data_IF_028684695421
#
_entry.id   IF_028684695421
#
_cell.length_a   1.000
_cell.length_b   1.000
_cell.length_c   1.000
_cell.angle_alpha   90.00
_cell.angle_beta   90.00
_cell.angle_gamma   90.00
#
_symmetry.space_group_name_H-M   'P 1'
#
loop_
_entity.id
_entity.type
_entity.pdbx_description
1 polymer ?
#
# COMPACT_ATOMS: atom_id res chain seq x y z
N UNK A 1 -55.90 47.87 17.32
CA UNK A 1 -55.14 47.55 15.98
C UNK A 1 -53.46 46.96 16.67
N UNK A 2 -53.39 45.93 16.97
CA UNK A 2 -52.61 44.48 16.91
C UNK A 2 -51.39 44.99 15.84
N UNK A 3 -50.20 45.54 15.85
CA UNK A 3 -49.62 45.73 14.50
C UNK A 3 -48.57 44.45 14.30
N UNK A 4 -49.28 43.76 13.52
CA UNK A 4 -48.19 42.27 13.14
C UNK A 4 -46.51 42.39 12.97
N UNK A 5 -46.30 43.51 12.51
CA UNK A 5 -45.07 43.78 12.50
C UNK A 5 -43.99 43.88 13.57
N UNK A 6 -44.62 44.05 14.52
CA UNK A 6 -43.76 43.54 16.11
C UNK A 6 -43.78 42.56 15.96
N UNK A 7 -44.89 41.46 15.89
CA UNK A 7 -44.65 40.14 16.08
C UNK A 7 -43.61 39.51 15.25
N UNK A 8 -43.72 40.00 13.83
CA UNK A 8 -42.68 39.10 12.67
C UNK A 8 -41.89 39.79 13.39
N UNK A 9 -41.05 41.04 13.94
CA UNK A 9 -39.63 41.36 13.99
C UNK A 9 -39.64 40.90 15.48
N UNK A 10 -40.07 40.23 16.36
CA UNK A 10 -39.74 39.41 17.47
C UNK A 10 -39.41 38.22 17.16
N UNK A 11 -40.39 37.61 16.25
CA UNK A 11 -40.06 36.24 15.73
C UNK A 11 -38.85 35.41 15.24
N UNK A 12 -38.49 37.16 14.56
CA UNK A 12 -37.22 37.16 13.39
C UNK A 12 -35.91 37.68 14.24
N UNK A 13 -36.07 38.52 15.31
CA UNK A 13 -34.93 38.50 16.02
C UNK A 13 -34.74 37.02 17.17
N UNK A 14 -36.21 36.47 17.56
CA UNK A 14 -36.10 35.18 18.34
C UNK A 14 -35.38 34.42 18.07
N UNK A 15 -35.42 33.76 16.51
CA UNK A 15 -34.75 32.89 16.41
C UNK A 15 -33.07 32.70 16.10
N UNK A 16 -32.42 34.07 16.00
CA UNK A 16 -31.08 33.83 15.87
C UNK A 16 -30.14 33.49 17.31
N UNK A 17 -31.06 34.20 18.28
CA UNK A 17 -30.63 33.53 19.70
C UNK A 17 -31.54 32.29 20.00
N UNK A 18 -32.37 31.64 19.89
CA UNK A 18 -32.60 30.04 19.72
C UNK A 18 -31.47 29.21 19.38
N UNK A 19 -31.09 29.54 18.22
CA UNK A 19 -30.08 29.27 17.13
C UNK A 19 -28.75 28.90 18.02
N UNK A 20 -28.36 30.25 18.83
CA UNK A 20 -27.19 30.69 18.94
C UNK A 20 -26.79 29.84 20.71
N UNK A 21 -28.24 29.98 21.62
CA UNK A 21 -28.25 29.39 22.81
C UNK A 21 -28.25 27.51 22.14
N UNK A 22 -28.74 26.69 21.31
CA UNK A 22 -28.56 25.63 21.06
C UNK A 22 -27.07 24.87 20.41
N UNK A 23 -26.50 26.31 19.60
CA UNK A 23 -24.94 26.13 19.41
C UNK A 23 -24.28 25.90 20.57
N UNK A 24 -24.36 26.60 21.78
CA UNK A 24 -23.77 26.79 22.90
C UNK A 24 -23.99 25.71 23.65
N UNK A 25 -25.57 25.23 23.87
CA UNK A 25 -25.86 24.08 24.55
C UNK A 25 -25.11 23.10 24.23
N UNK A 26 -24.86 23.18 22.51
CA UNK A 26 -24.35 21.60 21.86
C UNK A 26 -22.82 21.22 22.32
N UNK A 27 -21.67 22.91 21.87
CA UNK A 27 -20.52 23.01 23.02
C UNK A 27 -20.63 22.39 24.33
N UNK A 28 -21.14 22.87 24.74
CA UNK A 28 -21.05 23.12 26.42
C UNK A 28 -21.16 21.12 26.22
N UNK A 29 -22.22 20.14 26.02
CA UNK A 29 -22.30 19.16 26.08
C UNK A 29 -20.99 18.54 25.31
N UNK A 30 -20.94 19.05 24.46
CA UNK A 30 -19.25 17.99 23.62
C UNK A 30 -18.16 17.97 24.41
N UNK A 31 -18.07 19.43 24.98
CA UNK A 31 -16.65 19.89 25.92
C UNK A 31 -16.78 19.12 27.29
N UNK A 32 -17.93 18.98 27.93
CA UNK A 32 -18.16 18.10 28.98
C UNK A 32 -17.87 16.36 28.62
N UNK A 33 -18.35 15.78 27.02
CA UNK A 33 -17.67 14.57 26.98
C UNK A 33 -16.62 14.44 26.49
N UNK A 34 -15.93 15.80 25.69
CA UNK A 34 -14.54 15.64 25.89
C UNK A 34 -13.77 15.35 27.33
N UNK A 35 -13.96 16.21 28.09
CA UNK A 35 -13.20 16.29 29.52
C UNK A 35 -13.52 15.00 30.23
N UNK A 36 -14.82 13.86 30.42
CA UNK A 36 -15.23 13.20 30.98
C UNK A 36 -14.50 11.74 30.28
N UNK A 37 -13.74 11.88 28.90
CA UNK A 37 -13.41 10.96 28.02
C UNK A 37 -11.91 11.16 28.48
N UNK A 38 -11.32 12.16 28.52
CA UNK A 38 -9.82 12.30 29.34
C UNK A 38 -10.10 12.15 30.18
N UNK A 39 -10.85 12.78 31.69
CA UNK A 39 -10.71 11.81 33.15
C UNK A 39 -10.24 10.30 32.84
N UNK A 40 -11.12 9.80 31.98
CA UNK A 40 -11.25 7.98 32.49
C UNK A 40 -10.09 7.43 31.70
N UNK A 41 -9.27 8.19 30.16
CA UNK A 41 -8.18 7.54 29.99
C UNK A 41 -6.99 7.98 30.92
N UNK A 42 -7.21 9.23 31.58
CA UNK A 42 -5.93 9.45 32.83
C UNK A 42 -6.30 8.53 33.77
N UNK A 43 -7.38 8.06 34.45
CA UNK A 43 -7.68 6.77 35.44
C UNK A 43 -6.91 5.94 34.49
N UNK A 44 -7.42 5.76 33.79
CA UNK A 44 -6.97 4.03 33.32
C UNK A 44 -5.22 4.19 32.75
N UNK A 45 -4.77 5.04 32.07
CA UNK A 45 -3.37 5.41 32.09
C UNK A 45 -2.32 5.07 33.45
N UNK A 46 -3.25 5.90 34.48
CA UNK A 46 -2.37 5.68 35.71
C UNK A 46 -2.38 3.59 36.38
N UNK A 47 -3.72 3.22 36.35
CA UNK A 47 -3.84 1.59 36.71
C UNK A 47 -3.01 0.64 35.74
N UNK A 48 -2.60 1.08 34.49
CA UNK A 48 -1.95 0.47 33.33
C UNK A 48 -0.35 0.30 34.28
N UNK A 49 -0.02 1.83 34.46
CA UNK A 49 1.40 2.34 35.17
C UNK A 49 1.32 1.81 36.21
N UNK A 50 0.95 1.42 37.28
CA UNK A 50 0.55 0.95 38.29
C UNK A 50 1.33 -0.88 38.65
N UNK A 51 0.23 -0.90 37.15
CA UNK A 51 0.67 -2.69 36.73
C UNK A 51 1.82 -3.07 35.87
N UNK A 52 2.15 -2.25 35.39
CA UNK A 52 3.56 -2.30 34.12
C UNK A 52 4.62 -3.22 34.44
N UNK A 53 4.87 -3.19 35.42
CA UNK A 53 6.28 -4.47 35.78
C UNK A 53 5.42 -5.25 35.48
N UNK A 54 4.35 -5.75 36.35
CA UNK A 54 3.58 -6.88 36.14
C UNK A 54 3.19 -7.54 35.05
N UNK A 55 3.01 -6.44 34.19
CA UNK A 55 2.34 -6.39 32.61
C UNK A 55 3.88 -7.08 32.35
N UNK A 56 5.14 -6.83 32.26
CA UNK A 56 6.37 -7.26 31.73
C UNK A 56 6.33 -8.37 31.72
N UNK A 57 6.26 -8.76 33.55
CA UNK A 57 6.30 -10.00 33.56
C UNK A 57 5.74 -11.41 33.19
N UNK A 58 3.97 -11.29 32.45
CA UNK A 58 3.53 -11.90 32.39
C UNK A 58 3.78 -12.33 31.15
N UNK A 59 3.70 -13.83 30.82
CA UNK A 59 4.07 -14.46 29.13
C UNK A 59 2.98 -15.29 28.80
N UNK A 60 2.11 -15.34 29.72
CA UNK A 60 0.80 -16.18 29.33
C UNK A 60 -0.29 -14.98 29.51
N UNK A 61 -1.82 -15.72 28.56
CA UNK A 61 -2.93 -15.20 29.03
C UNK A 61 -3.53 -15.41 30.75
N UNK A 62 -3.05 -16.66 31.49
CA UNK A 62 -2.93 -16.71 32.52
C UNK A 62 -2.66 -15.86 33.38
N UNK A 63 -1.66 -15.46 33.01
CA UNK A 63 -0.54 -14.14 34.24
C UNK A 63 -1.58 -13.09 33.79
N UNK A 64 -2.18 -12.85 32.69
CA UNK A 64 -2.82 -11.62 32.66
C UNK A 64 -4.33 -11.51 33.32
N UNK A 65 -4.78 -12.76 33.52
CA UNK A 65 -6.55 -12.97 34.32
C UNK A 65 -6.35 -12.20 35.21
N UNK A 66 -5.57 -12.20 35.91
CA UNK A 66 -5.77 -11.46 37.66
C UNK A 66 -6.12 -9.98 37.96
N UNK A 67 -5.23 -9.50 36.55
CA UNK A 67 -4.89 -7.67 36.11
C UNK A 67 -5.84 -7.69 35.29
N UNK A 68 -6.68 -8.10 34.90
CA UNK A 68 -7.65 -7.72 34.15
C UNK A 68 -8.87 -7.61 35.12
N UNK A 69 -9.12 -8.32 36.15
CA UNK A 69 -10.30 -7.89 36.90
C UNK A 69 -10.37 -6.90 37.98
N UNK A 70 -8.95 -6.02 37.53
CA UNK A 70 -8.94 -5.00 37.98
C UNK A 70 -9.48 -3.86 37.22
N UNK A 71 -9.41 -4.21 36.15
CA UNK A 71 -10.76 -2.50 35.17
C UNK A 71 -11.70 -3.20 35.17
N UNK A 72 -12.36 -2.38 35.88
CA UNK A 72 -14.21 -1.84 35.84
C UNK A 72 -14.26 -1.07 35.16
N UNK A 73 -14.61 -1.44 33.91
CA UNK A 73 -15.22 0.03 32.73
C UNK A 73 -16.59 -1.17 32.90
N UNK A 74 -17.77 -0.22 33.10
CA UNK A 74 -19.44 -0.19 32.89
C UNK A 74 -20.08 0.30 31.96
N UNK A 75 -19.21 1.72 31.50
CA UNK A 75 -20.10 2.73 30.72
C UNK A 75 -19.28 2.41 29.25
N UNK A 76 -20.01 2.84 27.92
CA UNK A 76 -19.73 2.87 26.30
C UNK A 76 -18.50 3.60 26.88
N UNK A 77 -18.56 5.41 27.57
CA UNK A 77 -17.73 5.51 27.28
C UNK A 77 -15.96 5.07 28.24
N UNK A 78 -16.32 4.60 29.61
CA UNK A 78 -14.97 3.74 29.85
C UNK A 78 -14.46 2.74 29.06
N UNK A 79 -15.50 1.53 28.31
CA UNK A 79 -15.18 0.73 27.50
C UNK A 79 -14.09 1.26 26.64
N UNK A 80 -14.56 2.81 25.92
CA UNK A 80 -13.96 3.09 24.88
C UNK A 80 -12.69 3.73 25.36
N UNK A 81 -12.53 4.54 26.56
CA UNK A 81 -11.51 5.37 26.65
C UNK A 81 -10.24 3.82 27.26
N UNK A 82 -10.42 3.00 28.23
CA UNK A 82 -9.51 1.79 28.33
C UNK A 82 -9.32 1.20 27.01
N UNK A 83 -10.12 1.05 25.74
CA UNK A 83 -9.68 0.17 24.74
C UNK A 83 -8.60 1.25 24.13
N UNK A 84 -8.47 2.75 24.15
CA UNK A 84 -7.55 3.46 23.64
C UNK A 84 -6.61 3.59 24.32
N UNK A 85 -6.54 3.66 25.71
CA UNK A 85 -5.57 3.77 26.51
C UNK A 85 -4.62 2.21 26.30
N UNK A 86 -4.73 1.15 26.52
CA UNK A 86 -4.00 0.23 25.90
C UNK A 86 -3.86 0.11 24.53
N UNK A 87 -4.30 0.61 23.49
CA UNK A 87 -3.42 0.51 22.06
C UNK A 87 -2.57 1.82 22.49
N UNK A 88 -2.98 2.80 22.99
CA UNK A 88 -1.62 3.96 23.03
C UNK A 88 -0.28 3.69 24.08
N UNK A 89 -0.91 2.56 24.69
CA UNK A 89 0.14 2.32 25.51
C UNK A 89 0.85 1.10 24.67
N UNK A 90 0.11 0.36 24.11
CA UNK A 90 0.87 -0.92 23.01
C UNK A 90 1.77 -0.23 22.25
N UNK A 91 1.28 1.08 21.30
CA UNK A 91 2.26 1.49 20.74
C UNK A 91 3.35 2.00 21.16
N UNK A 92 3.92 2.45 22.15
CA UNK A 92 5.35 2.84 22.88
C UNK A 92 5.99 1.45 23.89
N UNK A 93 5.45 0.30 23.81
CA UNK A 93 5.84 -0.01 24.75
C UNK A 93 6.56 -1.16 24.37
N UNK A 94 7.62 -1.68 25.22
CA UNK A 94 8.84 -2.74 24.57
C UNK A 94 7.78 -4.23 24.14
N UNK A 95 8.82 -5.15 23.25
CA UNK A 95 8.36 -6.02 23.44
C UNK A 95 7.34 -6.97 23.83
N UNK A 96 8.09 -8.08 25.19
CA UNK A 96 7.30 -8.21 26.86
C UNK A 96 5.89 -7.43 26.60
N UNK A 97 6.05 -6.00 26.96
CA UNK A 97 4.63 -5.14 27.88
C UNK A 97 3.69 -5.78 26.28
N UNK A 98 4.33 -5.42 25.37
CA UNK A 98 3.20 -5.20 24.26
C UNK A 98 2.47 -7.02 24.09
N UNK A 99 3.37 -7.52 24.29
CA UNK A 99 2.27 -9.30 24.51
C UNK A 99 1.07 -9.15 25.39
N UNK A 100 1.41 -9.03 26.40
CA UNK A 100 0.81 -8.59 27.71
C UNK A 100 -0.35 -7.89 27.73
N UNK A 101 -0.28 -6.85 27.06
CA UNK A 101 -1.40 -5.64 26.52
C UNK A 101 -2.07 -6.27 25.69
N UNK A 102 -1.83 -7.16 24.68
CA UNK A 102 -2.70 -7.69 24.07
C UNK A 102 -3.55 -9.30 24.47
N UNK A 103 -2.82 -9.64 25.31
CA UNK A 103 -3.24 -10.32 26.11
C UNK A 103 -4.42 -9.79 27.15
N UNK A 104 -4.15 -8.51 27.79
CA UNK A 104 -4.93 -8.00 28.49
C UNK A 104 -6.28 -7.19 27.33
N UNK A 105 -6.12 -7.24 26.61
CA UNK A 105 -7.33 -6.88 26.13
C UNK A 105 -7.86 -7.91 24.95
N UNK A 106 -7.45 -9.28 24.92
CA UNK A 106 -8.55 -10.56 24.69
C UNK A 106 -9.11 -10.76 26.54
N UNK A 107 -8.43 -10.76 27.24
CA UNK A 107 -8.92 -11.51 28.33
C UNK A 107 -9.77 -10.53 28.49
N UNK A 108 -10.00 -9.05 28.42
CA UNK A 108 -11.23 -8.15 28.80
C UNK A 108 -12.59 -8.27 27.70
N UNK A 109 -12.45 -9.05 26.75
CA UNK A 109 -13.20 -9.57 25.75
C UNK A 109 -13.52 -8.43 24.66
N UNK A 110 -12.15 -7.44 24.61
CA UNK A 110 -12.14 -6.33 23.50
C UNK A 110 -12.02 -7.09 21.98
N UNK A 111 -11.35 -8.71 21.77
CA UNK A 111 -11.28 -8.61 20.60
C UNK A 111 -12.71 -9.26 19.62
N UNK A 112 -13.20 -10.07 20.63
CA UNK A 112 -14.70 -10.74 20.27
C UNK A 112 -15.58 -8.98 20.16
N UNK A 113 -15.59 -8.14 20.92
CA UNK A 113 -16.51 -7.04 21.06
C UNK A 113 -16.16 -6.02 19.74
N UNK A 114 -14.79 -6.06 19.32
CA UNK A 114 -14.30 -5.13 17.87
C UNK A 114 -14.37 -5.78 16.60
N UNK A 115 -14.56 -7.15 16.98
CA UNK A 115 -15.13 -7.98 15.45
C UNK A 115 -16.53 -8.14 15.39
N UNK A 116 -17.33 -8.03 16.50
CA UNK A 116 -18.64 -7.21 16.26
C UNK A 116 -18.74 -6.39 15.63
N UNK A 117 -18.08 -5.51 16.28
CA UNK A 117 -18.05 -3.55 15.48
C UNK A 117 -17.81 -3.88 14.07
N UNK A 118 -16.91 -4.50 13.68
CA UNK A 118 -16.89 -4.24 12.34
C UNK A 118 -17.54 -4.88 11.30
N UNK A 119 -18.80 -5.93 11.86
CA UNK A 119 -19.56 -6.45 11.06
C UNK A 119 -21.19 -5.60 11.27
N UNK A 120 -21.44 -5.04 12.21
CA UNK A 120 -22.68 -4.39 12.75
C UNK A 120 -22.25 -2.85 13.09
N UNK A 121 -21.28 -2.62 13.61
CA UNK A 121 -20.85 -1.19 13.82
C UNK A 121 -21.47 -0.15 13.05
N UNK A 122 -21.64 1.58 13.25
CA UNK A 122 -21.34 2.53 12.49
C UNK A 122 -20.06 2.69 11.66
N UNK A 123 -20.19 2.90 10.38
CA UNK A 123 -18.88 3.64 9.51
C UNK A 123 -17.48 3.74 10.09
N UNK A 124 -17.91 4.96 10.90
CA UNK A 124 -16.59 5.33 12.67
C UNK A 124 -16.18 4.10 12.85
N UNK A 125 -17.20 3.43 13.95
CA UNK A 125 -16.80 2.18 14.91
C UNK A 125 -15.95 0.86 13.45
N UNK A 126 -16.28 0.91 12.92
CA UNK A 126 -15.57 -0.10 12.22
C UNK A 126 -14.53 0.08 11.74
N UNK A 127 -13.85 1.56 11.52
CA UNK A 127 -12.84 2.04 11.15
C UNK A 127 -11.74 2.12 12.28
N UNK A 128 -12.70 2.60 13.87
CA UNK A 128 -11.76 2.25 14.98
C UNK A 128 -11.38 1.22 15.36
N UNK A 129 -12.25 0.26 15.52
CA UNK A 129 -12.27 -1.77 15.53
C UNK A 129 -11.03 -2.01 14.64
N UNK A 130 -11.16 -1.79 13.62
CA UNK A 130 -10.30 -2.32 12.53
C UNK A 130 -8.92 -2.00 12.96
N UNK A 131 -8.52 -0.57 13.17
CA UNK A 131 -7.60 0.14 13.62
C UNK A 131 -6.68 -0.57 15.00
N UNK A 132 -7.64 -0.77 15.91
CA UNK A 132 -7.62 -1.60 17.25
C UNK A 132 -6.69 -3.04 16.92
N UNK A 133 -7.81 -3.87 16.24
CA UNK A 133 -7.26 -5.09 16.11
C UNK A 133 -5.72 -4.93 14.95
N UNK A 134 -5.79 -4.28 13.99
CA UNK A 134 -4.77 -4.41 12.92
C UNK A 134 -3.55 -3.56 14.10
N UNK A 135 -3.89 -3.07 14.86
CA UNK A 135 -1.55 -2.10 15.82
C UNK A 135 -2.06 -3.47 17.05
N UNK A 136 -2.74 -4.17 17.58
CA UNK A 136 -2.77 -5.42 17.94
C UNK A 136 -1.81 -6.46 17.37
N UNK A 137 -2.05 -6.57 16.06
CA UNK A 137 -1.73 -7.89 15.05
C UNK A 137 -2.42 -8.75 15.17
N UNK A 138 -3.72 -8.82 15.29
CA UNK A 138 -4.83 -9.93 15.59
C UNK A 138 -5.21 -11.10 14.76
N UNK A 139 -4.59 -11.62 14.89
CA UNK A 139 -4.78 -12.63 13.73
C UNK A 139 -6.12 -13.01 13.65
N UNK A 140 -6.61 -13.11 14.75
CA UNK A 140 -8.45 -13.70 14.24
C UNK A 140 -9.29 -12.39 14.17
N UNK A 141 -8.83 -11.18 13.48
CA UNK A 141 -9.17 -10.60 12.61
C UNK A 141 -9.09 -10.48 10.98
N UNK A 142 -7.96 -11.41 10.59
CA UNK A 142 -7.68 -11.27 9.00
C UNK A 142 -8.98 -11.47 8.10
N UNK A 143 -9.63 -12.41 8.94
CA UNK A 143 -11.30 -12.65 7.79
C UNK A 143 -12.33 -11.57 7.75
N UNK A 144 -12.31 -11.06 8.86
CA UNK A 144 -13.38 -9.53 9.38
C UNK A 144 -12.51 -8.41 8.17
N UNK A 145 -11.21 -8.02 8.33
CA UNK A 145 -10.66 -6.92 7.37
C UNK A 145 -10.25 -7.52 6.02
N UNK A 146 -10.15 -8.53 6.01
CA UNK A 146 -9.85 -8.99 4.32
C UNK A 146 -11.93 -8.75 3.62
N UNK A 147 -12.84 -8.83 4.44
CA UNK A 147 -14.19 -8.64 3.48
C UNK A 147 -14.10 -6.88 4.15
N UNK A 148 -13.51 -6.56 5.22
CA UNK A 148 -13.78 -5.00 5.12
C UNK A 148 -13.01 -4.50 4.14
N UNK A 149 -11.77 -5.18 3.23
CA UNK A 149 -10.76 -4.67 2.49
C UNK A 149 -11.51 -3.99 0.97
N UNK A 150 -13.02 -4.62 0.61
CA UNK A 150 -13.72 -5.20 -0.04
C UNK A 150 -14.64 -3.70 -0.10
N UNK A 151 -14.86 -3.12 0.83
CA UNK A 151 -16.09 -2.60 1.27
C UNK A 151 -16.48 -0.96 0.48
N UNK A 152 -17.87 -0.72 -0.11
CA UNK A 152 -17.75 0.21 -0.75
C UNK A 152 -17.54 1.73 -0.18
N UNK A 153 -16.91 1.74 0.75
CA UNK A 153 -16.31 3.37 1.66
C UNK A 153 -14.90 3.09 0.83
N UNK A 154 -14.39 4.23 1.15
CA UNK A 154 -13.05 3.87 0.68
C UNK A 154 -11.63 4.45 1.91
N UNK A 155 -12.49 5.05 3.17
CA UNK A 155 -12.36 5.32 4.41
C UNK A 155 -11.91 3.77 4.93
N UNK A 156 -13.20 2.61 4.97
CA UNK A 156 -13.12 1.64 5.52
C UNK A 156 -11.80 0.28 4.70
N UNK A 157 -11.81 0.48 3.44
CA UNK A 157 -11.02 -0.21 2.71
C UNK A 157 -9.30 0.29 3.13
N UNK A 158 -8.95 1.70 3.09
CA UNK A 158 -8.30 1.74 3.28
C UNK A 158 -6.99 1.72 4.47
N UNK A 159 -8.16 1.69 5.81
CA UNK A 159 -8.43 1.54 7.46
C UNK A 159 -7.93 -0.39 7.28
N UNK A 160 -8.53 -1.29 6.26
CA UNK A 160 -8.52 -2.57 6.20
C UNK A 160 -6.75 -2.47 5.86
N UNK A 161 -6.97 -2.29 4.87
CA UNK A 161 -5.28 -2.49 4.25
C UNK A 161 -4.54 -2.08 5.18
N UNK A 162 -4.89 -1.00 5.72
CA UNK A 162 -3.71 -0.74 6.53
C UNK A 162 -3.35 -1.58 8.13
N UNK A 163 -4.43 -2.28 8.36
CA UNK A 163 -4.97 -2.72 9.49
C UNK A 163 -3.98 -4.66 9.16
N UNK A 164 -4.34 -4.82 8.00
CA UNK A 164 -3.56 -6.11 7.27
C UNK A 164 -1.94 -5.70 7.37
N UNK A 165 -1.59 -4.73 6.80
CA UNK A 165 -0.24 -4.81 6.55
C UNK A 165 0.56 -4.60 8.13
N UNK A 166 -0.72 -4.16 8.95
CA UNK A 166 0.42 -4.17 10.43
C UNK A 166 0.06 -5.52 11.18
N UNK A 167 -0.53 -6.34 11.03
CA UNK A 167 -0.54 -7.70 11.13
C UNK A 167 0.41 -8.58 10.57
N UNK A 168 0.88 -8.29 9.25
CA UNK A 168 2.31 -8.69 8.66
C UNK A 168 2.34 -10.14 8.79
N UNK A 169 0.82 -10.62 8.31
CA UNK A 169 0.99 -12.50 8.51
C UNK A 169 1.04 -12.58 6.72
N UNK A 170 1.61 -13.26 5.84
CA UNK A 170 1.43 -13.68 4.70
C UNK A 170 0.09 -13.88 4.23
N UNK A 171 -0.62 -14.62 4.60
CA UNK A 171 -2.06 -14.70 4.24
C UNK A 171 -3.00 -13.16 4.07
N UNK A 172 -2.07 -12.23 4.36
CA UNK A 172 -2.50 -10.81 4.09
C UNK A 172 -1.63 -10.20 2.54
N UNK A 173 -1.34 -10.52 2.38
CA UNK A 173 -0.78 -10.54 1.32
C UNK A 173 -1.56 -10.33 -0.27
N UNK A 174 -2.29 -11.48 0.19
CA UNK A 174 -3.40 -11.48 -0.67
C UNK A 174 -4.28 -10.80 -0.87
N UNK A 175 -5.07 -10.38 0.05
CA UNK A 175 -5.97 -9.76 0.65
C UNK A 175 -5.60 -8.07 0.08
N UNK A 176 -4.60 -7.54 0.47
CA UNK A 176 -3.69 -6.19 0.39
C UNK A 176 -3.69 -6.26 -1.21
N UNK A 177 -2.83 -6.84 -1.78
CA UNK A 177 -2.66 -6.77 -3.34
C UNK A 177 -3.96 -6.53 -4.29
N UNK A 178 -4.72 -7.43 -3.61
CA UNK A 178 -5.97 -7.49 -4.82
C UNK A 178 -7.08 -5.93 -4.40
N UNK A 179 -7.17 -5.01 -3.23
CA UNK A 179 -7.68 -4.12 -2.53
C UNK A 179 -6.72 -3.28 -3.19
N UNK A 180 -5.49 -3.07 -3.64
CA UNK A 180 -4.70 -1.96 -4.03
C UNK A 180 -4.86 -2.04 -5.66
N UNK A 181 -5.37 -3.38 -6.11
CA UNK A 181 -5.40 -3.14 -7.51
C UNK A 181 -6.45 -2.62 -8.07
N UNK A 182 -7.47 -1.87 -7.38
CA UNK A 182 -8.90 -1.14 -7.47
C UNK A 182 -8.46 0.10 -6.62
N UNK A 183 -7.49 0.47 -5.94
CA UNK A 183 -6.60 1.76 -5.54
C UNK A 183 -6.04 2.70 -6.80
N UNK A 184 -5.81 3.81 -5.83
CA UNK A 184 -5.29 4.77 -6.37
C UNK A 184 -3.67 4.65 -6.17
N UNK A 185 -2.73 4.95 -7.52
CA UNK A 185 -1.12 5.01 -7.19
C UNK A 185 -0.51 5.63 -6.31
N UNK A 186 -1.00 6.85 -5.38
CA UNK A 186 -0.77 7.30 -4.19
C UNK A 186 -0.78 6.04 -3.21
N UNK A 187 -1.99 5.29 -3.18
CA UNK A 187 -2.00 4.23 -1.83
C UNK A 187 -1.37 3.26 -2.08
N UNK A 188 -1.55 2.79 -3.44
CA UNK A 188 -0.16 1.35 -4.16
C UNK A 188 0.97 2.12 -3.19
N UNK A 189 1.90 2.61 -3.50
CA UNK A 189 3.22 2.94 -2.84
C UNK A 189 3.34 3.20 -1.28
N UNK A 190 2.33 3.41 -0.52
CA UNK A 190 2.49 3.51 0.89
C UNK A 190 2.28 2.15 1.36
N UNK A 191 1.23 1.39 0.60
CA UNK A 191 1.12 0.16 0.83
C UNK A 191 2.19 -0.83 0.49
N UNK A 192 3.11 -0.66 -0.76
CA UNK A 192 4.17 -1.24 -1.17
C UNK A 192 5.43 -1.57 0.22
N UNK A 193 5.42 -0.40 0.77
CA UNK A 193 6.44 0.00 1.61
C UNK A 193 6.28 -0.82 2.73
N UNK A 194 5.01 -0.53 3.24
CA UNK A 194 3.94 -1.61 4.20
C UNK A 194 4.30 -3.19 4.33
N UNK A 195 4.22 -3.58 3.15
CA UNK A 195 4.83 -4.63 2.42
C UNK A 195 5.94 -5.18 2.60
N UNK A 196 6.60 -4.46 2.27
CA UNK A 196 8.28 -4.53 2.53
C UNK A 196 9.00 -4.35 4.02
N UNK A 197 7.82 -3.72 4.67
CA UNK A 197 8.32 -3.77 6.46
C UNK A 197 7.71 -4.76 7.15
N UNK A 198 7.30 -5.79 6.56
CA UNK A 198 6.49 -6.91 6.69
C UNK A 198 7.92 -8.41 7.26
N UNK A 199 9.32 -8.03 6.52
CA UNK A 199 10.20 -8.73 6.66
C UNK A 199 10.14 -10.06 5.85
N UNK A 200 9.21 -10.22 5.15
CA UNK A 200 9.11 -11.51 5.13
C UNK A 200 9.04 -12.27 3.41
N UNK A 201 9.39 -13.33 2.86
CA UNK A 201 8.99 -13.95 1.89
C UNK A 201 7.52 -13.69 0.90
N UNK A 202 7.75 -12.59 0.34
CA UNK A 202 6.51 -12.57 -0.48
C UNK A 202 6.37 -13.32 -1.81
N UNK A 203 7.15 -14.13 -1.97
CA UNK A 203 7.17 -14.62 -2.99
C UNK A 203 5.69 -15.74 -3.61
N UNK A 204 5.52 -16.67 -2.80
CA UNK A 204 4.27 -17.62 -2.84
C UNK A 204 3.36 -16.94 -3.42
N UNK A 205 2.92 -15.54 -2.33
CA UNK A 205 1.43 -15.08 -2.46
C UNK A 205 1.25 -14.12 -3.87
N UNK A 206 2.41 -13.35 -4.27
CA UNK A 206 2.43 -12.98 -5.27
C UNK A 206 2.37 -13.89 -6.85
N UNK A 207 3.32 -14.69 -6.78
CA UNK A 207 3.30 -15.74 -8.30
C UNK A 207 2.09 -16.49 -8.01
N UNK A 208 1.24 -16.51 -7.05
CA UNK A 208 0.05 -17.82 -6.99
C UNK A 208 -1.06 -16.39 -7.24
N UNK A 209 -0.87 -15.26 -7.26
CA UNK A 209 -1.52 -13.60 -7.76
C UNK A 209 -1.67 -13.73 -9.58
N UNK A 210 -0.15 -13.87 -9.79
CA UNK A 210 0.13 -13.65 -11.34
C UNK A 210 -0.72 -14.68 -11.91
N UNK A 211 -0.68 -16.23 -11.17
CA UNK A 211 -0.98 -17.95 -11.69
C UNK A 211 -2.80 -17.90 -11.95
N UNK A 212 -3.26 -17.32 -10.66
CA UNK A 212 -4.50 -17.70 -10.21
C UNK A 212 -5.59 -16.36 -10.31
N UNK A 213 -4.64 -15.42 -10.94
CA UNK A 213 -6.19 -14.30 -10.32
C UNK A 213 -7.51 -14.63 -11.21
N UNK A 214 -8.71 -15.05 -10.40
CA UNK A 214 -10.08 -15.37 -11.23
C UNK A 214 -10.51 -14.44 -11.28
N UNK A 215 -11.45 -14.61 -11.80
CA UNK A 215 -12.70 -13.44 -12.81
C UNK A 215 -12.62 -13.16 -13.79
N UNK A 216 -13.05 -11.57 -14.12
CA UNK A 216 -13.30 -10.91 -15.20
C UNK A 216 -12.02 -10.43 -15.76
N UNK A 217 -11.53 -10.63 -17.17
CA UNK A 217 -10.55 -10.25 -17.70
C UNK A 217 -9.85 -9.24 -17.21
N UNK A 218 -10.59 -7.97 -16.96
CA UNK A 218 -9.98 -6.83 -16.89
C UNK A 218 -9.40 -6.78 -15.21
N UNK A 219 -10.05 -7.25 -14.52
CA UNK A 219 -9.77 -7.12 -12.44
C UNK A 219 -8.65 -8.31 -12.35
N UNK A 220 -8.28 -9.51 -13.29
CA UNK A 220 -6.99 -9.97 -13.34
C UNK A 220 -6.08 -9.15 -14.16
N UNK A 221 -5.85 -8.47 -15.23
CA UNK A 221 -4.98 -7.81 -15.68
C UNK A 221 -5.17 -6.68 -14.75
N UNK A 222 -5.76 -5.78 -13.44
CA UNK A 222 -5.42 -4.99 -12.89
C UNK A 222 -4.59 -5.52 -11.72
N UNK A 223 -4.77 -6.90 -11.13
CA UNK A 223 -4.08 -7.63 -9.94
C UNK A 223 -2.51 -8.04 -10.49
N UNK A 224 -2.63 -8.12 -12.15
CA UNK A 224 -0.97 -9.30 -12.28
C UNK A 224 -0.20 -7.73 -12.44
N UNK A 225 -1.01 -6.12 -12.95
CA UNK A 225 -0.18 -5.00 -13.27
C UNK A 225 0.82 -4.14 -11.63
N UNK A 226 -0.98 -4.56 -10.57
CA UNK A 226 0.02 -4.51 -9.31
C UNK A 226 0.96 -5.06 -8.84
N UNK A 227 1.04 -6.53 -9.25
CA UNK A 227 1.79 -7.07 -8.67
C UNK A 227 3.20 -7.35 -9.52
N UNK A 228 3.03 -6.87 -10.87
CA UNK A 228 4.70 -6.66 -11.26
C UNK A 228 5.11 -5.02 -11.27
N UNK A 229 4.09 -4.38 -10.79
CA UNK A 229 4.71 -2.90 -10.21
C UNK A 229 5.26 -2.98 -8.40
N UNK A 230 4.16 -4.01 -7.84
CA UNK A 230 5.02 -3.59 -6.74
C UNK A 230 6.54 -4.69 -6.90
N UNK A 231 6.89 -5.52 -7.73
CA UNK A 231 8.01 -6.18 -7.70
C UNK A 231 9.04 -5.04 -8.59
N UNK A 232 8.61 -3.56 -9.25
CA UNK A 232 9.29 -3.00 -9.71
C UNK A 232 9.49 -1.67 -8.75
N UNK A 233 8.33 -1.37 -8.05
CA UNK A 233 8.98 -0.59 -7.26
C UNK A 233 9.93 -0.65 -5.85
N UNK A 234 9.64 -2.22 -5.25
CA UNK A 234 10.94 -2.25 -4.72
C UNK A 234 12.22 -2.38 -4.95
N UNK A 235 12.34 -2.34 -6.35
CA UNK A 235 13.94 -2.45 -7.26
C UNK A 235 14.54 -3.28 -6.83
N UNK A 236 16.22 -2.82 -6.32
CA UNK A 236 17.32 -4.00 -5.52
C UNK A 236 17.02 -4.42 -4.67
N UNK A 237 16.20 -3.83 -3.90
CA UNK A 237 15.47 -4.63 -2.81
C UNK A 237 14.40 -5.61 -2.73
N UNK A 238 14.08 -5.73 -4.12
CA UNK A 238 13.08 -6.86 -4.83
C UNK A 238 13.26 -8.28 -4.41
N UNK A 239 14.56 -8.45 -4.33
CA UNK A 239 15.64 -9.51 -4.58
C UNK A 239 15.27 -10.14 -2.85
N UNK A 240 15.32 -9.51 -2.16
CA UNK A 240 15.38 -9.42 -0.15
C UNK A 240 13.81 -10.43 -0.26
N UNK A 241 12.27 -10.09 -0.52
CA UNK A 241 11.53 -10.47 -0.62
C UNK A 241 10.52 -11.24 -1.92
N UNK A 242 11.15 -11.01 -2.86
CA UNK A 242 10.43 -12.08 -4.01
C UNK A 242 11.75 -12.93 -4.48
N UNK A 243 11.40 -14.06 -4.38
CA UNK A 243 12.50 -15.08 -5.19
C UNK A 243 12.76 -14.52 -6.78
N UNK A 244 14.08 -14.05 -6.93
CA UNK A 244 14.33 -13.15 -8.51
C UNK A 244 13.80 -14.44 -9.27
N UNK A 245 14.28 -15.44 -9.14
CA UNK A 245 14.19 -16.51 -10.27
C UNK A 245 13.01 -17.00 -10.71
N UNK A 246 11.94 -17.08 -9.40
CA UNK A 246 10.32 -17.18 -10.00
C UNK A 246 10.00 -15.56 -10.54
N UNK A 247 10.15 -14.67 -9.33
CA UNK A 247 9.87 -13.27 -10.28
C UNK A 247 10.31 -13.33 -11.43
N UNK A 248 11.55 -13.51 -12.17
CA UNK A 248 12.04 -13.42 -13.48
C UNK A 248 11.37 -14.31 -14.83
N UNK A 249 10.90 -15.89 -14.21
CA UNK A 249 9.92 -16.59 -14.77
C UNK A 249 8.97 -16.32 -14.93
N UNK A 250 8.29 -15.59 -13.86
CA UNK A 250 6.64 -15.14 -14.05
C UNK A 250 6.54 -13.48 -15.03
N UNK A 251 7.31 -13.00 -14.92
CA UNK A 251 7.65 -11.59 -15.81
C UNK A 251 7.75 -12.43 -17.20
N UNK A 252 9.11 -13.32 -17.69
CA UNK A 252 9.08 -13.72 -19.17
C UNK A 252 7.53 -14.37 -19.30
N UNK A 253 6.76 -14.63 -18.78
CA UNK A 253 5.81 -16.05 -19.55
C UNK A 253 5.11 -14.40 -20.05
N UNK A 254 4.99 -12.76 -18.88
CA UNK A 254 3.94 -12.11 -19.09
C UNK A 254 4.52 -11.13 -20.59
N UNK A 255 5.63 -11.08 -21.10
CA UNK A 255 6.16 -11.00 -22.36
C UNK A 255 5.61 -11.20 -23.79
N UNK A 256 4.39 -12.25 -23.38
CA UNK A 256 3.58 -12.95 -24.40
C UNK A 256 2.43 -12.62 -24.11
N UNK A 257 1.90 -11.49 -23.28
CA UNK A 257 0.90 -11.27 -23.47
C UNK A 257 0.31 -10.55 -24.48
N UNK A 258 -1.18 -10.41 -24.54
CA UNK A 258 -1.63 -9.50 -25.60
C UNK A 258 -2.20 -8.19 -24.98
N UNK A 259 -1.75 -8.17 -23.57
CA UNK A 259 -2.09 -5.91 -23.29
C UNK A 259 -0.34 -5.94 -23.05
N UNK A 260 -0.45 -4.60 -23.64
CA UNK A 260 0.69 -3.85 -23.88
C UNK A 260 0.75 -3.31 -21.99
N UNK A 261 -0.10 -2.89 -21.41
CA UNK A 261 0.37 -2.62 -20.41
C UNK A 261 1.09 -4.11 -19.28
N UNK A 262 0.99 -4.93 -19.88
CA UNK A 262 1.41 -6.41 -19.27
C UNK A 262 2.67 -6.68 -19.59
N UNK A 263 3.25 -6.42 -20.58
CA UNK A 263 4.03 -6.87 -21.85
C UNK A 263 5.50 -5.65 -21.09
N UNK A 264 4.80 -4.24 -21.13
CA UNK A 264 5.75 -2.93 -20.78
C UNK A 264 6.10 -3.09 -19.20
N UNK A 265 4.99 -4.05 -18.19
CA UNK A 265 5.72 -3.97 -16.66
C UNK A 265 6.14 -5.13 -16.60
N UNK A 266 6.25 -6.33 -17.38
CA UNK A 266 7.09 -7.69 -17.29
C UNK A 266 8.54 -7.46 -17.78
N UNK A 267 8.73 -6.06 -18.43
CA UNK A 267 10.28 -5.66 -18.79
C UNK A 267 10.89 -5.02 -18.15
N UNK A 268 9.49 -4.20 -17.33
CA UNK A 268 10.20 -3.58 -15.97
C UNK A 268 10.48 -4.31 -14.98
N UNK A 269 10.00 -5.19 -14.48
CA UNK A 269 9.97 -6.14 -13.74
C UNK A 269 11.32 -6.75 -13.69
N UNK A 270 11.45 -7.50 -14.76
CA UNK A 270 12.93 -8.03 -15.15
C UNK A 270 13.83 -7.23 -15.16
N UNK A 271 13.75 -6.00 -15.18
CA UNK A 271 14.77 -5.00 -14.99
C UNK A 271 15.44 -4.70 -14.12
N UNK A 272 14.29 -4.64 -12.93
CA UNK A 272 14.62 -4.66 -11.35
C UNK A 272 15.17 -5.48 -10.83
N UNK A 273 14.91 -6.76 -11.49
CA UNK A 273 15.33 -8.48 -10.82
C UNK A 273 16.81 -8.99 -11.19
N UNK A 274 16.91 -8.03 -12.25
CA UNK A 274 18.36 -8.48 -13.07
C UNK A 274 17.81 -9.76 -14.12
N UNK A 275 18.59 -10.23 -14.79
CA UNK A 275 18.71 -10.79 -15.94
C UNK A 275 19.72 -11.98 -15.91
N UNK A 276 19.33 -13.20 -15.94
CA UNK A 276 20.68 -14.24 -15.58
C UNK A 276 20.94 -15.24 -16.52
N UNK A 277 19.69 -15.68 -17.70
CA UNK A 277 19.53 -16.78 -18.61
C UNK A 277 19.52 -16.06 -19.99
N UNK A 278 19.77 -16.68 -21.18
CA UNK A 278 19.55 -16.39 -21.97
C UNK A 278 18.26 -16.05 -22.56
N UNK A 279 17.87 -17.19 -22.04
CA UNK A 279 15.55 -16.72 -22.73
C UNK A 279 15.54 -15.37 -22.15
N UNK A 280 15.73 -14.88 -20.66
CA UNK A 280 14.94 -13.70 -20.33
C UNK A 280 15.92 -12.71 -20.88
N UNK A 281 17.41 -12.09 -21.50
CA UNK A 281 17.65 -11.91 -22.29
C UNK A 281 17.17 -11.52 -23.90
N UNK A 282 17.00 -13.05 -24.48
CA UNK A 282 16.05 -13.09 -25.67
C UNK A 282 14.74 -12.27 -25.41
N UNK A 283 14.27 -12.58 -24.66
CA UNK A 283 12.67 -12.09 -24.17
C UNK A 283 13.04 -10.59 -24.57
N UNK A 284 13.76 -9.67 -23.54
CA UNK A 284 14.04 -8.32 -23.83
C UNK A 284 14.78 -8.09 -25.16
N UNK A 285 15.16 -8.66 -25.40
CA UNK A 285 15.69 -8.21 -26.84
C UNK A 285 14.69 -8.33 -28.03
N UNK A 286 13.61 -9.18 -27.92
CA UNK A 286 12.62 -9.42 -28.77
C UNK A 286 11.28 -8.39 -28.95
N UNK A 287 11.61 -8.01 -28.15
CA UNK A 287 10.50 -6.91 -27.17
C UNK A 287 11.14 -5.45 -28.07
N UNK A 288 12.59 -5.51 -28.45
CA UNK A 288 12.75 -4.42 -29.31
C UNK A 288 11.72 -4.11 -30.38
N UNK A 289 11.42 -5.58 -31.32
CA UNK A 289 10.37 -5.45 -32.04
C UNK A 289 9.12 -5.68 -31.66
N UNK A 290 8.64 -5.43 -30.96
CA UNK A 290 7.01 -5.53 -30.29
C UNK A 290 6.28 -4.72 -31.42
N UNK A 291 5.08 -5.14 -31.75
CA UNK A 291 3.99 -3.95 -32.69
C UNK A 291 3.75 -2.77 -32.16
N UNK A 292 3.69 -2.78 -30.57
CA UNK A 292 3.60 -1.39 -29.67
C UNK A 292 4.99 -0.72 -29.20
N UNK A 293 4.66 0.37 -29.84
CA UNK A 293 5.85 1.48 -29.06
C UNK A 293 6.25 1.60 -27.79
N UNK A 294 5.18 1.55 -27.22
CA UNK A 294 5.78 1.67 -25.39
C UNK A 294 6.13 0.44 -25.43
N UNK A 295 6.33 -0.55 -26.06
CA UNK A 295 7.20 -1.76 -25.42
C UNK A 295 8.59 -1.85 -25.88
N UNK A 296 8.30 -1.44 -27.12
CA UNK A 296 9.98 -1.24 -27.84
C UNK A 296 10.61 -0.05 -26.85
N UNK A 297 9.75 1.21 -26.92
CA UNK A 297 10.74 2.14 -25.88
C UNK A 297 11.44 1.81 -24.32
N UNK A 298 10.70 0.66 -23.87
CA UNK A 298 11.11 -0.04 -22.40
C UNK A 298 11.70 -1.13 -22.91
N UNK A 299 11.77 -1.77 -23.93
CA UNK A 299 12.74 -2.86 -24.03
C UNK A 299 14.14 -1.92 -24.10
N UNK A 300 14.30 -0.94 -25.15
CA UNK A 300 15.29 -0.18 -25.26
C UNK A 300 15.98 0.35 -24.07
N UNK A 301 15.14 0.64 -23.00
CA UNK A 301 15.75 1.25 -22.14
C UNK A 301 16.19 0.11 -20.90
N UNK A 302 15.66 -0.52 -21.04
CA UNK A 302 15.98 -1.90 -20.08
C UNK A 302 17.17 -2.43 -20.41
N UNK A 303 17.49 -2.45 -21.67
CA UNK A 303 18.68 -3.15 -22.27
C UNK A 303 20.01 -2.19 -22.08
N UNK A 304 19.88 -0.42 -22.00
CA UNK A 304 20.68 -0.27 -21.26
C UNK A 304 20.95 0.01 -19.75
N UNK A 305 20.33 -0.30 -19.31
CA UNK A 305 20.38 -0.51 -17.97
C UNK A 305 20.72 -1.93 -16.87
N UNK A 306 20.40 -3.14 -17.86
CA UNK A 306 21.11 -3.97 -18.01
C UNK A 306 22.35 -4.62 -18.61
N UNK A 307 22.98 -3.17 -19.17
CA UNK A 307 24.28 -3.42 -19.83
C UNK A 307 24.04 -4.64 -21.12
N UNK A 308 22.91 -5.35 -21.72
CA UNK A 308 23.03 -6.19 -22.83
C UNK A 308 23.94 -5.88 -23.57
N UNK A 309 25.03 -6.09 -23.59
CA UNK A 309 25.63 -5.86 -25.35
C UNK A 309 25.03 -6.85 -26.40
N UNK A 310 24.81 -7.21 -26.30
CA UNK A 310 23.90 -8.23 -27.64
C UNK A 310 22.68 -7.03 -27.78
N UNK A 311 22.48 -6.41 -27.55
CA UNK A 311 21.21 -5.52 -27.89
C UNK A 311 21.89 -4.18 -28.95
N UNK A 312 23.09 -4.08 -28.87
CA UNK A 312 23.96 -3.08 -29.62
C UNK A 312 23.20 -3.21 -31.20
N UNK A 313 23.23 -3.90 -31.92
CA UNK A 313 22.81 -3.95 -33.52
C UNK A 313 21.11 -3.64 -33.27
N UNK A 314 20.29 -4.15 -32.36
CA UNK A 314 18.76 -3.76 -32.48
C UNK A 314 18.49 -2.39 -31.81
N UNK A 315 19.57 -2.15 -30.87
CA UNK A 315 19.52 -0.49 -30.37
C UNK A 315 19.68 0.31 -31.97
N UNK A 316 20.37 -0.05 -32.57
CA UNK A 316 21.19 0.75 -33.62
C UNK A 316 19.71 0.83 -34.59
N UNK A 317 19.35 -0.12 -35.05
CA UNK A 317 17.70 -0.29 -35.89
C UNK A 317 16.98 0.72 -35.21
N UNK A 318 16.24 0.77 -33.94
CA UNK A 318 15.86 1.22 -32.54
C UNK A 318 16.22 2.90 -32.76
N UNK A 319 16.91 3.61 -32.88
CA UNK A 319 17.30 5.31 -33.29
C UNK A 319 16.79 5.46 -34.18
N UNK A 320 16.34 4.49 -35.22
CA UNK A 320 15.79 5.19 -36.27
C UNK A 320 13.78 4.86 -36.54
N UNK A 321 13.28 4.16 -35.11
CA UNK A 321 12.20 3.86 -35.05
C UNK A 321 11.12 5.54 -35.51
N UNK A 322 10.00 5.10 -35.85
CA UNK A 322 9.05 5.73 -35.84
C UNK A 322 8.41 6.95 -34.75
N UNK A 323 8.71 5.88 -33.48
CA UNK A 323 8.02 6.97 -32.48
C UNK A 323 9.27 7.42 -31.76
N UNK A 324 9.17 8.53 -31.14
CA UNK A 324 10.46 9.36 -31.03
C UNK A 324 10.94 8.81 -29.29
N UNK A 325 9.66 8.48 -28.29
CA UNK A 325 10.48 7.51 -27.48
C UNK A 325 11.02 6.47 -27.48
N UNK A 326 10.91 5.65 -28.96
CA UNK A 326 11.95 4.57 -29.07
C UNK A 326 13.51 5.04 -29.13
N UNK A 327 13.36 6.16 -30.02
CA UNK A 327 14.77 6.86 -30.80
C UNK A 327 15.54 7.04 -29.59
N UNK A 328 14.73 7.63 -28.64
CA UNK A 328 15.25 8.68 -27.64
C UNK A 328 15.92 7.31 -26.36
N UNK A 329 14.99 6.56 -26.45
CA UNK A 329 15.42 5.42 -25.36
C UNK A 329 16.86 4.50 -25.49
N UNK A 330 16.62 4.55 -27.14
CA UNK A 330 17.69 3.37 -27.67
C UNK A 330 19.02 4.43 -28.04
N UNK A 331 19.12 5.43 -28.05
CA UNK A 331 19.81 6.09 -27.71
C UNK A 331 20.90 6.19 -26.89
N UNK A 332 19.97 6.18 -26.16
CA UNK A 332 20.61 6.57 -24.47
C UNK A 332 20.64 4.74 -23.99
N UNK A 333 20.61 4.13 -24.46
CA UNK A 333 21.01 2.56 -24.04
C UNK A 333 22.37 3.10 -24.74
N UNK A 334 22.17 3.05 -25.83
CA UNK A 334 23.56 3.35 -26.45
C UNK A 334 24.75 3.75 -25.63
N UNK A 335 24.56 5.11 -25.28
CA UNK A 335 25.66 5.52 -24.54
C UNK A 335 25.54 5.23 -23.07
N UNK A 336 24.91 4.20 -22.50
CA UNK A 336 24.58 3.34 -21.38
C UNK A 336 25.70 2.07 -21.73
N UNK A 337 25.65 1.76 -23.14
CA UNK A 337 26.49 0.55 -23.12
C UNK A 337 28.18 0.92 -23.29
N UNK A 338 28.43 2.13 -22.99
CA UNK A 338 30.11 2.76 -22.95
C UNK A 338 30.65 2.39 -24.76
N UNK A 339 32.03 2.37 -24.83
CA UNK A 339 32.40 2.01 -25.87
C UNK A 339 31.73 1.54 -27.13
N UNK A 340 31.59 0.46 -27.04
CA UNK A 340 30.71 0.01 -28.36
C UNK A 340 29.56 0.73 -28.28
N UNK A 341 28.66 1.06 -27.69
CA UNK A 341 27.39 1.98 -28.07
C UNK A 341 27.61 3.68 -28.22
N UNK A 342 28.88 3.94 -27.96
CA UNK A 342 29.00 5.24 -28.82
C UNK A 342 29.79 5.20 -29.74
N UNK A 343 30.63 4.13 -30.33
CA UNK A 343 30.80 4.15 -31.92
C UNK A 343 29.89 3.78 -32.56
N UNK A 344 28.89 3.10 -32.40
CA UNK A 344 27.56 3.06 -33.17
C UNK A 344 26.96 4.18 -33.12
N UNK A 345 27.30 5.53 -31.90
CA UNK A 345 26.37 6.74 -31.62
C UNK A 345 27.27 7.15 -33.22
N UNK A 346 28.29 7.55 -32.76
CA UNK A 346 29.44 8.23 -33.89
C UNK A 346 28.73 7.78 -35.61
N UNK A 347 28.77 6.47 -35.42
CA UNK A 347 28.53 6.18 -36.97
C UNK A 347 26.92 6.39 -37.11
N UNK A 348 25.87 6.56 -36.35
CA UNK A 348 24.73 7.00 -36.89
C UNK A 348 24.25 8.59 -37.09
N UNK A 349 25.44 9.63 -36.55
CA UNK A 349 25.73 10.66 -37.19
C UNK A 349 25.87 11.21 -38.21
N UNK A 350 26.12 10.06 -39.32
CA UNK A 350 25.76 10.00 -40.79
C UNK A 350 24.97 9.62 -41.10
N UNK A 351 23.84 9.15 -40.63
CA UNK A 351 22.82 8.58 -40.79
C UNK A 351 22.10 9.44 -42.08
N UNK A 352 21.23 9.04 -42.84
CA UNK A 352 20.60 9.97 -44.10
C UNK A 352 19.21 10.19 -43.70
N UNK A 353 18.56 9.79 -42.55
CA UNK A 353 17.38 9.65 -41.55
C UNK A 353 17.78 11.24 -40.45
N UNK A 354 17.27 12.37 -41.02
CA UNK A 354 17.39 13.13 -39.98
C UNK A 354 16.68 13.17 -38.37
N UNK A 355 16.04 12.75 -38.06
CA UNK A 355 15.33 12.33 -37.07
C UNK A 355 16.25 11.51 -35.61
N UNK A 356 17.08 10.35 -37.19
CA UNK A 356 18.24 10.02 -36.17
C UNK A 356 19.58 11.10 -35.72
N UNK A 357 20.13 11.61 -36.61
CA UNK A 357 20.93 12.63 -36.95
C UNK A 357 20.74 13.76 -35.44
N UNK A 358 19.36 13.99 -35.37
CA UNK A 358 19.34 14.67 -34.09
C UNK A 358 19.20 14.01 -33.40
N UNK A 359 18.40 13.06 -32.62
CA UNK A 359 18.35 12.17 -31.36
C UNK A 359 19.48 11.95 -31.16
N UNK A 360 20.63 11.59 -31.99
CA UNK A 360 22.16 11.33 -31.57
C UNK A 360 22.64 12.72 -31.00
N UNK A 361 22.91 13.40 -32.11
CA UNK A 361 23.40 14.75 -31.38
C UNK A 361 23.11 15.15 -29.93
N UNK A 362 21.80 14.79 -29.89
CA UNK A 362 21.19 15.58 -28.34
C UNK A 362 21.60 14.68 -27.50
N UNK A 363 21.77 13.38 -27.71
CA UNK A 363 22.09 12.46 -26.72
C UNK A 363 23.94 12.71 -26.19
N UNK A 364 24.17 12.44 -27.17
CA UNK A 364 25.84 13.03 -27.11
C UNK A 364 25.79 14.34 -26.73
N UNK A 365 25.54 15.39 -26.59
CA UNK A 365 25.29 16.77 -26.01
C UNK A 365 24.94 16.88 -24.46
N UNK A 366 23.74 16.15 -24.71
CA UNK A 366 23.47 16.00 -22.74
C UNK A 366 24.65 15.05 -22.10
N UNK A 367 26.03 15.51 -21.63
CA UNK A 367 26.63 15.16 -21.25
C UNK A 367 26.77 14.57 -19.74
#
# INVERSE_FOLDING_TARGET
>A
VFSWPWIVIGLLAGLPSVGLALVLAYRTIQAQRIAQQQQHCERYRRQIEEIQERLTDAQSLEDVLPLAQLFKATTRGEVAALKNVIIETYGTAPEPTRKALAFLYESLGFIADDLHIIHNGALEERSRAAFRLGRLRCLSALDALERLSKHSSTELRLVAIWALTEIADPRCVKPVVIALSEANGWQLMQAANRLLGMHRDLTLPLMELLDSAGGVRERRERIMMTVLDLITDFGTEAQKYVNPSAGRQAALRLLESESVNLRTRAIRALTALGVETSQETEGILRALRDKSWEVRAVAARAIGELQILAGLSGLQEAVSDKAWWVRHNAAHALKKLGNEGEIVLLQLLQSDDRFTRETVTQVLQSG
#
